data_IF_596117295038
#
_entry.id   IF_596117295038
#
_cell.length_a   1.000
_cell.length_b   1.000
_cell.length_c   1.000
_cell.angle_alpha   90.00
_cell.angle_beta   90.00
_cell.angle_gamma   90.00
#
_symmetry.space_group_name_H-M   'P 1'
#
loop_
_entity.id
_entity.type
_entity.pdbx_description
1 polymer ?
#
# COMPACT_ATOMS: atom_id res chain seq x y z
N UNK A 1 -24.35 14.42 5.25
CA UNK A 1 -24.02 13.19 5.86
C UNK A 1 -21.96 13.12 5.99
N UNK A 2 -21.07 12.38 6.93
CA UNK A 2 -20.16 12.46 6.57
C UNK A 2 -19.97 11.23 5.65
N UNK A 3 -20.59 10.25 5.24
CA UNK A 3 -20.23 9.72 4.47
C UNK A 3 -21.45 9.82 3.24
N UNK A 4 -21.98 11.18 2.72
CA UNK A 4 -22.20 11.37 1.43
C UNK A 4 -21.27 12.39 1.29
N UNK A 5 -20.36 13.01 2.31
CA UNK A 5 -19.44 14.06 1.99
C UNK A 5 -18.08 13.28 1.38
N UNK A 6 -17.68 11.79 1.98
CA UNK A 6 -16.48 10.73 1.62
C UNK A 6 -17.07 10.63 0.14
N UNK A 7 -18.02 10.09 -0.23
CA UNK A 7 -18.73 9.68 -1.66
C UNK A 7 -18.36 10.77 -2.42
N UNK A 8 -18.94 11.74 -1.84
CA UNK A 8 -18.42 12.91 -3.15
C UNK A 8 -17.41 13.08 -3.65
N UNK A 9 -16.43 12.94 -2.25
CA UNK A 9 -15.16 13.66 -2.54
C UNK A 9 -13.99 12.76 -3.22
N UNK A 10 -14.65 11.09 -2.90
CA UNK A 10 -13.94 9.79 -3.86
C UNK A 10 -14.56 10.15 -5.51
N UNK A 11 -15.72 10.93 -5.47
CA UNK A 11 -16.02 11.04 -6.37
C UNK A 11 -15.17 11.89 -7.46
N UNK A 12 -14.76 13.03 -6.76
CA UNK A 12 -14.36 14.34 -7.24
C UNK A 12 -12.82 13.82 -7.34
N UNK A 13 -12.23 12.71 -6.80
CA UNK A 13 -10.77 12.24 -6.83
C UNK A 13 -10.45 11.63 -8.42
N UNK A 14 -11.35 10.76 -8.33
CA UNK A 14 -11.88 9.93 -10.35
C UNK A 14 -12.07 11.09 -11.12
N UNK A 15 -12.50 12.14 -10.80
CA UNK A 15 -12.77 13.20 -11.65
C UNK A 15 -11.49 14.30 -11.87
N UNK A 16 -10.34 13.76 -11.13
CA UNK A 16 -9.20 14.69 -11.03
C UNK A 16 -9.18 16.08 -10.39
N UNK A 17 -10.77 16.17 -9.53
CA UNK A 17 -10.81 17.74 -8.97
C UNK A 17 -10.29 17.49 -7.53
N UNK A 18 -9.16 17.48 -7.44
CA UNK A 18 -8.14 17.29 -6.14
C UNK A 18 -8.40 18.40 -5.23
N UNK A 19 -8.85 19.66 -5.38
CA UNK A 19 -9.10 20.38 -4.70
C UNK A 19 -10.47 20.49 -3.91
N UNK A 20 -11.45 20.32 -5.03
CA UNK A 20 -12.39 19.72 -4.18
C UNK A 20 -12.68 18.52 -3.69
N UNK A 21 -12.06 17.04 -3.82
CA UNK A 21 -11.70 16.30 -2.74
C UNK A 21 -11.41 16.67 -1.66
N UNK A 22 -10.08 17.96 -1.69
CA UNK A 22 -9.43 18.33 -0.62
C UNK A 22 -10.34 19.06 0.46
N UNK A 23 -11.63 19.87 0.17
CA UNK A 23 -12.47 20.93 0.36
C UNK A 23 -13.44 20.07 1.44
N UNK A 24 -14.24 18.82 0.32
CA UNK A 24 -15.08 18.25 1.25
C UNK A 24 -14.67 16.76 2.22
N UNK A 25 -13.73 16.54 2.09
CA UNK A 25 -12.50 15.83 3.11
C UNK A 25 -12.03 16.49 4.16
N UNK A 26 -11.89 17.67 4.23
CA UNK A 26 -11.73 18.69 5.14
C UNK A 26 -13.02 18.62 5.78
N UNK A 27 -14.11 19.02 5.38
CA UNK A 27 -15.60 19.16 6.63
C UNK A 27 -15.44 18.09 7.27
N UNK A 28 -14.89 16.40 7.01
CA UNK A 28 -15.67 15.51 7.06
C UNK A 28 -14.52 14.86 8.29
N UNK A 29 -12.98 15.72 8.43
CA UNK A 29 -12.29 15.61 9.35
C UNK A 29 -12.48 15.33 10.76
N UNK A 30 -13.53 15.20 11.20
CA UNK A 30 -14.50 15.43 12.75
C UNK A 30 -14.35 13.55 12.64
N UNK A 31 -14.62 13.11 11.83
CA UNK A 31 -15.02 11.13 11.56
C UNK A 31 -13.83 10.81 11.24
N UNK A 32 -12.67 9.98 11.86
CA UNK A 32 -11.74 9.10 11.12
C UNK A 32 -11.69 8.63 9.79
N UNK A 33 -11.65 10.25 9.06
CA UNK A 33 -11.16 10.07 7.75
C UNK A 33 -10.41 10.65 7.39
N UNK A 34 -8.97 9.87 8.20
CA UNK A 34 -7.48 10.10 7.90
C UNK A 34 -6.90 9.66 6.78
N UNK A 35 -7.99 8.26 6.54
CA UNK A 35 -7.11 7.38 5.51
C UNK A 35 -7.34 7.57 4.18
N UNK A 36 -8.77 8.41 4.10
CA UNK A 36 -8.90 9.18 2.62
C UNK A 36 -8.63 10.33 2.46
N UNK A 37 -8.13 11.25 3.20
CA UNK A 37 -7.63 12.30 3.47
C UNK A 37 -5.85 11.34 2.73
N UNK A 38 -5.17 10.49 3.40
CA UNK A 38 -4.12 10.02 3.20
C UNK A 38 -4.07 10.10 1.70
N UNK A 39 -5.39 9.06 1.09
CA UNK A 39 -5.17 8.75 -0.47
C UNK A 39 -5.11 9.52 -1.14
N UNK A 40 -5.93 10.39 -0.87
CA UNK A 40 -5.90 12.10 -1.94
C UNK A 40 -4.43 12.19 -1.62
N UNK A 41 -3.85 12.58 -0.66
CA UNK A 41 -2.19 12.78 -0.82
C UNK A 41 -1.33 11.91 -1.68
N UNK A 42 -1.55 10.79 -1.51
CA UNK A 42 -0.71 9.53 -2.37
C UNK A 42 -1.16 10.04 -3.96
N UNK A 43 -1.95 10.13 -4.46
CA UNK A 43 -2.48 10.21 -5.16
C UNK A 43 -1.54 11.78 -5.87
N UNK A 44 -1.47 12.55 -5.31
CA UNK A 44 -1.17 13.91 -5.47
C UNK A 44 0.45 13.92 -5.38
N UNK A 45 0.99 12.51 -5.08
CA UNK A 45 2.59 12.35 -4.67
C UNK A 45 2.87 13.12 -3.54
N UNK A 46 2.37 13.84 -2.55
CA UNK A 46 2.40 14.33 -1.33
C UNK A 46 2.85 13.44 -0.06
N UNK A 47 3.68 12.60 -0.23
CA UNK A 47 3.61 10.83 0.57
C UNK A 47 4.28 12.35 2.17
N UNK A 48 5.26 12.86 2.50
CA UNK A 48 4.82 13.43 3.87
C UNK A 48 3.85 13.84 4.62
N UNK A 49 2.68 14.53 3.65
CA UNK A 49 1.29 14.83 4.27
C UNK A 49 0.53 13.65 4.32
N UNK A 50 0.58 12.82 3.67
CA UNK A 50 -0.08 10.81 3.36
C UNK A 50 0.28 10.72 4.86
N UNK A 51 1.41 10.47 5.42
CA UNK A 51 1.94 10.07 6.19
C UNK A 51 1.63 10.55 7.72
N UNK A 52 1.19 11.72 7.66
CA UNK A 52 0.97 12.40 8.70
C UNK A 52 -0.44 12.54 8.67
N UNK A 53 -1.57 12.20 7.78
CA UNK A 53 -2.79 11.77 7.71
C UNK A 53 -3.26 10.14 8.05
N UNK A 54 -2.36 9.33 7.69
CA UNK A 54 -2.40 8.37 8.58
C UNK A 54 -1.98 7.84 9.50
N UNK A 55 -1.39 8.80 10.61
CA UNK A 55 -0.89 8.75 11.40
C UNK A 55 -0.31 7.48 12.14
N UNK A 56 -0.75 6.60 13.26
CA UNK A 56 -0.45 5.46 13.73
C UNK A 56 -1.27 4.52 13.39
N UNK A 57 -2.08 4.67 12.07
CA UNK A 57 -3.20 3.69 11.31
C UNK A 57 -1.95 2.37 11.33
N UNK A 58 -2.73 1.37 11.21
CA UNK A 58 -2.01 -0.38 11.21
C UNK A 58 -2.86 -0.74 9.47
N UNK A 59 -2.68 -0.14 8.33
CA UNK A 59 -3.33 -0.44 7.37
C UNK A 59 -2.13 -0.94 5.54
N UNK A 60 -2.85 -1.49 5.24
CA UNK A 60 -1.77 -1.76 3.86
C UNK A 60 -1.63 -0.18 3.06
N UNK A 61 -2.76 0.31 2.92
CA UNK A 61 -2.20 1.88 2.64
C UNK A 61 -1.49 2.60 3.37
N UNK A 62 -1.73 2.87 4.60
CA UNK A 62 -0.35 3.75 5.68
C UNK A 62 0.88 3.10 5.24
N UNK A 63 1.11 1.41 5.01
CA UNK A 63 2.31 0.89 4.57
C UNK A 63 2.54 1.25 2.99
N UNK A 64 2.03 1.38 2.19
CA UNK A 64 2.13 2.07 0.91
C UNK A 64 3.15 3.15 0.97
N UNK A 65 2.01 4.50 1.80
CA UNK A 65 2.55 5.37 2.06
C UNK A 65 3.87 5.56 2.55
N UNK A 66 4.23 4.94 3.72
CA UNK A 66 5.76 4.52 4.06
C UNK A 66 6.98 3.73 3.23
N UNK A 67 6.47 3.08 2.48
CA UNK A 67 7.29 2.54 1.22
C UNK A 67 7.60 3.74 0.76
N UNK A 68 6.51 4.37 -0.50
CA UNK A 68 6.72 5.57 -1.39
C UNK A 68 7.82 6.35 -0.76
N UNK A 69 7.77 6.75 0.71
CA UNK A 69 8.74 7.56 0.82
C UNK A 69 9.69 7.22 1.66
N UNK A 70 10.19 5.86 1.11
CA UNK A 70 11.29 4.62 1.84
C UNK A 70 11.49 4.38 3.23
N UNK A 71 10.67 4.91 3.71
CA UNK A 71 10.25 4.35 5.02
C UNK A 71 10.16 2.85 5.21
N UNK A 72 11.27 2.18 4.70
CA UNK A 72 11.13 0.32 4.90
C UNK A 72 10.79 -0.56 5.64
N UNK A 73 11.22 0.01 7.02
CA UNK A 73 11.37 -0.40 8.73
C UNK A 73 9.91 -0.17 9.07
N UNK A 74 9.45 1.38 9.09
CA UNK A 74 8.33 1.82 9.51
C UNK A 74 7.47 1.16 8.72
N UNK A 75 7.35 0.58 7.30
CA UNK A 75 7.26 0.23 6.84
C UNK A 75 6.43 -1.47 6.63
N UNK A 76 7.52 -1.92 7.35
CA UNK A 76 7.28 -3.38 7.45
C UNK A 76 6.62 -3.34 8.96
N UNK A 77 7.23 -2.43 9.95
CA UNK A 77 6.41 -2.70 11.19
C UNK A 77 5.01 -2.23 10.73
N UNK A 78 4.40 -1.83 9.86
CA UNK A 78 3.09 -1.20 10.18
C UNK A 78 2.47 -2.71 9.10
N UNK A 79 2.82 -3.10 8.71
CA UNK A 79 2.37 -4.66 8.03
C UNK A 79 2.13 -5.58 8.51
N UNK A 80 3.20 -5.64 9.31
CA UNK A 80 3.45 -6.50 10.76
C UNK A 80 2.02 -6.62 11.70
N UNK A 81 1.56 -5.07 11.76
CA UNK A 81 0.51 -5.04 12.72
C UNK A 81 -0.92 -4.99 12.08
N UNK A 82 -0.66 -5.24 11.17
CA UNK A 82 -2.65 -5.06 10.34
C UNK A 82 -3.21 -5.98 11.05
N UNK A 83 -4.51 -5.71 11.37
CA UNK A 83 -5.25 -6.47 12.28
C UNK A 83 -5.54 -8.23 10.96
N UNK A 84 -6.21 -7.64 9.57
CA UNK A 84 -7.17 -7.87 9.14
C UNK A 84 -6.36 -8.19 7.41
N UNK A 85 -5.33 -8.86 7.76
CA UNK A 85 -4.14 -8.98 6.44
C UNK A 85 -5.11 -9.78 5.69
N UNK A 86 -4.33 -9.60 4.51
CA UNK A 86 -4.94 -10.24 3.10
C UNK A 86 -3.66 -10.59 2.29
N UNK A 87 -4.31 -11.36 0.95
CA UNK A 87 -3.19 -11.69 0.26
C UNK A 87 -1.77 -10.35 -0.33
N UNK A 88 -2.75 -9.18 -0.18
CA UNK A 88 -1.94 -7.51 -0.55
C UNK A 88 -1.29 -7.17 0.56
N UNK A 89 -1.41 -7.92 1.81
CA UNK A 89 -0.62 -7.65 2.87
C UNK A 89 0.84 -8.26 2.71
N UNK A 90 0.45 -9.25 2.35
CA UNK A 90 1.55 -10.30 2.30
C UNK A 90 2.82 -10.13 0.86
N UNK A 91 2.17 -9.54 0.00
CA UNK A 91 2.43 -8.92 -1.13
C UNK A 91 3.25 -7.43 -1.28
N UNK A 92 2.68 -6.88 -0.41
CA UNK A 92 3.42 -5.37 0.28
C UNK A 92 4.77 -6.21 1.32
N UNK A 93 4.86 -7.00 1.93
CA UNK A 93 5.80 -6.96 2.48
C UNK A 93 7.15 -7.51 1.59
N UNK A 94 6.49 -8.36 0.73
CA UNK A 94 7.51 -8.82 -0.27
C UNK A 94 8.12 -8.16 -0.77
N UNK A 95 7.46 -7.13 -1.21
CA UNK A 95 7.69 -5.71 -2.09
C UNK A 95 8.72 -4.72 -0.89
N UNK A 96 8.68 -4.93 0.70
CA UNK A 96 9.21 -4.06 1.11
C UNK A 96 10.58 -4.82 1.45
N UNK A 97 10.59 -6.02 1.92
CA UNK A 97 11.24 -7.47 2.05
C UNK A 97 13.14 -6.81 0.21
N UNK A 98 12.22 -6.90 -0.49
CA UNK A 98 12.83 -6.67 -1.98
C UNK A 98 13.63 -5.20 -2.12
N UNK A 99 12.95 -4.58 -1.68
CA UNK A 99 13.49 -3.00 -1.42
C UNK A 99 14.59 -2.87 -0.23
N UNK A 100 14.32 -3.73 0.64
CA UNK A 100 15.86 -3.84 1.72
C UNK A 100 17.13 -4.93 1.37
N UNK A 101 16.63 -5.54 -0.05
CA UNK A 101 17.24 -6.36 -0.72
C UNK A 101 17.74 -7.86 0.67
N UNK A 102 16.63 -7.95 1.28
CA UNK A 102 16.24 -9.21 1.83
C UNK A 102 15.35 -10.33 1.03
N UNK A 103 15.95 -10.92 0.09
CA UNK A 103 15.48 -11.69 -1.02
C UNK A 103 15.18 -13.22 -0.44
N UNK A 104 15.24 -13.68 0.93
CA UNK A 104 14.94 -14.49 1.21
C UNK A 104 13.90 -14.23 1.68
N UNK A 105 13.01 -13.50 2.24
CA UNK A 105 12.30 -12.54 3.04
C UNK A 105 11.25 -11.72 2.17
N UNK A 106 11.59 -11.92 1.15
CA UNK A 106 10.93 -11.39 -0.16
C UNK A 106 10.06 -12.59 -1.16
N UNK A 107 11.08 -13.67 -0.89
CA UNK A 107 10.52 -14.91 -1.84
C UNK A 107 9.58 -15.89 -0.32
N UNK A 108 9.65 -15.45 0.72
CA UNK A 108 8.70 -15.82 1.41
C UNK A 108 7.36 -15.42 1.75
N UNK A 109 7.63 -13.99 1.90
CA UNK A 109 6.27 -13.65 1.89
C UNK A 109 5.49 -13.42 0.31
N UNK A 110 6.50 -13.56 -0.74
CA UNK A 110 5.77 -13.28 -2.33
C UNK A 110 5.04 -14.84 -2.44
N UNK A 111 5.64 -15.99 -1.54
CA UNK A 111 5.42 -17.26 -1.42
C UNK A 111 3.61 -17.09 -0.77
N UNK A 112 3.46 -16.71 0.20
CA UNK A 112 2.46 -16.97 0.79
C UNK A 112 1.54 -16.20 0.27
N UNK A 113 2.05 -14.73 0.04
CA UNK A 113 0.56 -13.73 -1.02
C UNK A 113 -0.04 -14.53 -2.22
N UNK A 114 0.80 -15.50 -3.06
CA UNK A 114 0.62 -16.36 -4.04
C UNK A 114 -0.51 -17.53 -3.72
N UNK A 115 -0.28 -18.32 -2.48
CA UNK A 115 -1.17 -19.06 -1.70
C UNK A 115 -2.65 -18.45 -1.39
N UNK A 116 -2.91 -17.22 -1.03
CA UNK A 116 -3.57 -16.51 -0.78
C UNK A 116 -4.40 -16.16 -1.68
N UNK A 117 -3.87 -15.60 -2.81
CA UNK A 117 -4.40 -15.11 -4.28
C UNK A 117 -3.07 -15.82 -5.56
N UNK A 118 -3.72 -16.84 -6.43
CA UNK A 118 -2.87 -17.17 -7.06
C UNK A 118 -2.79 -16.31 -8.13
N UNK A 119 -3.80 -15.32 -8.54
CA UNK A 119 -3.63 -14.54 -9.44
C UNK A 119 -2.47 -13.07 -9.42
N UNK A 120 -1.76 -13.36 -7.99
CA UNK A 120 -0.54 -12.14 -7.98
C UNK A 120 0.73 -13.25 -8.90
N UNK A 121 0.86 -14.29 -9.34
CA UNK A 121 1.57 -14.84 -9.68
C UNK A 121 2.16 -13.99 -10.86
N UNK A 122 0.60 -13.95 -11.74
CA UNK A 122 1.24 -13.29 -13.08
C UNK A 122 1.57 -11.90 -12.63
N UNK A 123 1.23 -11.52 -11.97
CA UNK A 123 1.80 -9.94 -11.61
C UNK A 123 3.02 -9.92 -10.94
N UNK A 124 3.44 -10.75 -10.11
CA UNK A 124 5.20 -10.66 -10.12
C UNK A 124 5.39 -10.89 -11.10
N UNK A 125 5.43 -11.97 -12.19
CA UNK A 125 5.82 -12.37 -13.04
C UNK A 125 6.79 -10.67 -14.03
N UNK A 126 5.67 -9.69 -13.85
CA UNK A 126 5.87 -8.40 -14.78
C UNK A 126 6.29 -7.38 -13.49
N UNK A 127 5.90 -7.49 -12.23
CA UNK A 127 6.43 -6.23 -11.34
C UNK A 127 7.61 -6.20 -11.48
N UNK A 128 8.04 -4.61 -11.46
CA UNK A 128 9.36 -4.74 -11.29
C UNK A 128 10.45 -4.00 -9.95
N UNK A 129 9.37 -4.70 -9.13
CA UNK A 129 9.67 -4.50 -7.74
C UNK A 129 10.82 -5.65 -7.46
N UNK A 130 10.26 -6.93 -8.14
CA UNK A 130 11.18 -8.18 -7.81
C UNK A 130 12.44 -8.47 -8.97
N UNK A 131 12.28 -7.20 -9.76
CA UNK A 131 13.56 -7.35 -10.91
C UNK A 131 14.68 -8.14 -10.32
N UNK A 132 15.41 -7.67 -9.15
CA UNK A 132 16.32 -7.66 -8.34
C UNK A 132 16.53 -9.72 -8.31
N UNK A 133 15.50 -9.90 -8.06
CA UNK A 133 15.36 -11.75 -7.90
C UNK A 133 15.33 -12.50 -9.12
N UNK A 134 15.17 -12.03 -10.31
CA UNK A 134 14.72 -12.74 -11.73
C UNK A 134 16.08 -13.57 -11.70
N UNK A 135 16.98 -14.00 -11.10
CA UNK A 135 18.02 -14.89 -10.98
C UNK A 135 18.05 -16.01 -9.97
N UNK A 136 17.04 -15.62 -9.17
CA UNK A 136 17.02 -16.22 -7.95
C UNK A 136 16.02 -17.51 -7.95
N UNK A 137 16.51 -18.93 -8.08
CA UNK A 137 16.56 -20.16 -8.05
C UNK A 137 15.14 -20.49 -7.42
N UNK A 138 14.81 -19.83 -6.33
CA UNK A 138 13.61 -20.16 -5.33
C UNK A 138 12.92 -18.99 -6.33
N UNK A 139 12.81 -17.91 -6.61
CA UNK A 139 11.95 -16.97 -7.26
C UNK A 139 11.25 -17.67 -8.60
N UNK A 140 12.59 -17.99 -9.15
CA UNK A 140 11.90 -18.53 -10.36
C UNK A 140 11.19 -19.81 -10.43
N UNK A 141 11.53 -20.76 -9.52
CA UNK A 141 10.80 -22.05 -9.10
C UNK A 141 9.07 -21.48 -8.94
N UNK A 142 8.71 -20.16 -8.02
CA UNK A 142 7.77 -20.03 -7.62
C UNK A 142 6.53 -19.70 -8.67
N UNK A 143 7.20 -18.89 -9.44
CA UNK A 143 6.57 -18.07 -10.56
C UNK A 143 6.19 -18.92 -11.78
N UNK A 144 7.01 -20.40 -11.53
CA UNK A 144 6.74 -21.32 -13.00
C UNK A 144 4.94 -21.95 -12.56
#
# INVERSE_FOLDING_TARGET
TPEARLNLALLALEEGKTSEAEELIGQSLQSDNGEVLALLYLKQGKYEQALKAFGSTKSNNAAIAQLLNRQYDSAMETLNNVVRTNATTDYLKAIVAARMQDDRSAINFLSEAIRRDPALRSRAISDKEFASLANNERFVQLLK
#
